data_IF_782247372170
#
_entry.id   IF_782247372170
#
_cell.length_a   1.000
_cell.length_b   1.000
_cell.length_c   1.000
_cell.angle_alpha   90.00
_cell.angle_beta   90.00
_cell.angle_gamma   90.00
#
_symmetry.space_group_name_H-M   'P 1'
#
loop_
_entity.id
_entity.type
_entity.pdbx_description
1 polymer ?
#
# COMPACT_ATOMS: atom_id res chain seq x y z
N UNK A 1 -16.63 -0.29 34.00
CA UNK A 1 -16.77 0.45 33.71
C UNK A 1 -17.37 0.02 32.38
N UNK A 2 -18.90 0.93 32.76
CA UNK A 2 -20.06 0.67 31.53
C UNK A 2 -19.53 1.89 30.30
N UNK A 3 -20.13 1.12 28.96
CA UNK A 3 -18.99 1.95 27.79
C UNK A 3 -20.14 3.20 27.79
N UNK A 4 -21.42 3.74 28.71
CA UNK A 4 -21.50 4.98 29.03
C UNK A 4 -20.75 5.75 29.77
N UNK A 5 -19.95 5.02 30.87
CA UNK A 5 -19.41 5.70 31.85
C UNK A 5 -18.11 6.33 31.26
N UNK A 6 -17.27 5.36 29.93
CA UNK A 6 -16.19 5.73 29.48
C UNK A 6 -16.25 6.86 28.27
N UNK A 7 -17.57 6.32 27.83
CA UNK A 7 -17.98 7.20 26.35
C UNK A 7 -18.06 8.82 27.51
N UNK A 8 -18.82 9.05 28.53
CA UNK A 8 -18.48 10.52 29.42
C UNK A 8 -17.05 10.64 29.61
N UNK A 9 -16.30 10.13 30.19
CA UNK A 9 -15.12 10.23 30.67
C UNK A 9 -14.39 10.55 29.18
N UNK A 10 -14.55 10.43 27.96
CA UNK A 10 -13.94 10.44 26.85
C UNK A 10 -14.70 11.99 26.26
N UNK A 11 -15.77 12.21 25.86
CA UNK A 11 -16.38 13.20 25.87
C UNK A 11 -16.14 14.47 26.78
N UNK A 12 -16.30 14.33 28.65
CA UNK A 12 -15.84 15.70 29.24
C UNK A 12 -13.88 15.82 29.06
N UNK A 13 -13.31 15.26 28.32
CA UNK A 13 -11.79 14.93 27.87
C UNK A 13 -11.49 15.08 27.03
N UNK A 14 -12.37 15.20 25.79
CA UNK A 14 -11.84 15.69 24.54
C UNK A 14 -12.67 16.92 23.97
N UNK A 15 -14.23 16.92 24.48
CA UNK A 15 -14.87 17.90 24.30
C UNK A 15 -14.45 19.54 23.59
N UNK A 16 -13.29 19.70 24.82
CA UNK A 16 -12.43 21.30 24.25
C UNK A 16 -11.44 21.14 23.18
N UNK A 17 -10.99 19.67 23.12
CA UNK A 17 -9.95 19.65 22.01
C UNK A 17 -9.60 19.12 20.73
N UNK A 18 -10.58 18.98 20.17
CA UNK A 18 -11.02 18.20 19.28
C UNK A 18 -10.08 18.54 17.86
N UNK A 19 -9.28 19.69 17.80
CA UNK A 19 -8.57 20.45 17.02
C UNK A 19 -7.22 19.66 16.58
N UNK A 20 -7.11 18.51 17.20
CA UNK A 20 -5.76 17.63 17.48
C UNK A 20 -6.27 16.46 15.81
N UNK A 21 -7.57 16.02 15.75
CA UNK A 21 -7.25 15.02 14.79
C UNK A 21 -7.99 15.24 13.62
N UNK A 22 -7.47 15.44 12.60
CA UNK A 22 -8.00 15.73 11.54
C UNK A 22 -7.88 14.73 10.48
N UNK A 23 -9.31 13.73 10.42
CA UNK A 23 -9.44 13.33 9.75
C UNK A 23 -9.51 13.19 7.91
N UNK A 24 -9.12 12.53 7.14
CA UNK A 24 -8.64 12.83 5.93
C UNK A 24 -9.92 13.34 5.05
N UNK A 25 -11.01 13.13 5.76
CA UNK A 25 -12.28 13.59 5.25
C UNK A 25 -12.73 14.76 4.96
N UNK A 26 -12.23 15.73 6.18
CA UNK A 26 -12.47 17.05 7.09
C UNK A 26 -11.33 18.15 5.63
N UNK A 27 -10.92 17.61 4.85
CA UNK A 27 -10.07 17.98 4.08
C UNK A 27 -11.07 18.74 2.61
N UNK A 28 -12.35 17.68 2.42
CA UNK A 28 -12.88 18.12 1.59
C UNK A 28 -14.13 19.06 1.97
N UNK A 29 -14.65 19.30 3.11
CA UNK A 29 -15.41 20.35 3.73
C UNK A 29 -15.00 21.73 3.74
N UNK A 30 -13.93 21.88 4.31
CA UNK A 30 -13.38 22.95 5.24
C UNK A 30 -12.40 23.94 4.20
N UNK A 31 -12.72 24.42 3.00
CA UNK A 31 -12.37 25.62 2.74
C UNK A 31 -12.87 26.54 1.92
N UNK A 32 -13.65 26.98 3.10
CA UNK A 32 -14.21 27.79 3.45
C UNK A 32 -14.36 28.88 4.96
N UNK A 33 -13.11 29.41 5.54
CA UNK A 33 -13.30 30.03 7.30
C UNK A 33 -11.78 29.58 7.11
N UNK A 34 -10.62 29.90 7.20
CA UNK A 34 -10.01 30.64 8.33
C UNK A 34 -10.29 30.34 9.59
N UNK A 35 -9.26 29.50 9.93
CA UNK A 35 -8.25 30.33 11.37
C UNK A 35 -6.68 29.68 11.35
N UNK A 36 -6.04 30.00 10.47
CA UNK A 36 -4.50 29.12 10.52
C UNK A 36 -3.99 29.04 12.08
N UNK A 37 -3.99 29.44 13.09
CA UNK A 37 -3.22 29.46 14.25
C UNK A 37 -3.91 30.16 15.66
N UNK A 38 -4.75 28.55 16.05
CA UNK A 38 -4.94 28.34 17.34
C UNK A 38 -4.78 27.18 17.69
N UNK A 39 -3.72 26.38 17.45
CA UNK A 39 -3.61 25.22 18.38
C UNK A 39 -3.12 25.59 19.81
N UNK A 40 -3.57 25.92 20.73
CA UNK A 40 -3.82 26.23 21.86
C UNK A 40 -3.39 25.03 23.25
N UNK A 41 -2.40 24.65 23.12
CA UNK A 41 -2.10 23.55 23.83
C UNK A 41 -2.50 23.86 25.73
N UNK A 42 -3.78 23.09 25.62
CA UNK A 42 -4.48 23.74 27.40
C UNK A 42 -3.72 23.23 27.69
N UNK A 43 -3.26 23.59 29.09
CA UNK A 43 -2.38 23.36 30.54
C UNK A 43 -2.96 22.22 30.84
N UNK A 44 -3.86 21.64 30.45
CA UNK A 44 -3.94 20.07 31.00
C UNK A 44 -3.68 18.60 30.64
N UNK A 45 -3.00 19.04 28.87
CA UNK A 45 -2.95 18.06 28.05
C UNK A 45 -1.92 17.00 28.37
N UNK A 46 -2.09 16.07 29.06
CA UNK A 46 -1.15 14.97 29.37
C UNK A 46 0.30 14.67 28.23
N UNK A 47 1.29 14.61 28.73
CA UNK A 47 2.33 14.62 28.25
C UNK A 47 2.49 13.20 27.51
N UNK A 48 3.24 13.40 25.84
CA UNK A 48 3.27 12.31 25.51
C UNK A 48 4.97 12.04 25.62
N UNK A 49 5.39 10.63 25.80
CA UNK A 49 6.74 10.56 25.95
C UNK A 49 7.12 9.05 24.93
N UNK A 50 8.16 9.36 24.47
CA UNK A 50 8.52 8.41 23.89
C UNK A 50 9.95 7.41 24.22
N UNK A 51 9.56 6.66 24.28
CA UNK A 51 10.21 5.03 25.06
C UNK A 51 10.52 4.27 23.98
N UNK A 52 12.12 4.27 24.09
CA UNK A 52 12.77 3.38 23.23
C UNK A 52 12.39 1.63 23.30
N UNK A 53 12.27 0.99 22.23
CA UNK A 53 12.38 -0.46 22.61
C UNK A 53 13.24 -1.57 21.09
N UNK A 54 12.81 -2.78 21.71
CA UNK A 54 13.50 -3.70 20.74
C UNK A 54 12.75 -3.70 19.53
N UNK A 55 13.54 -3.14 18.35
CA UNK A 55 12.85 -2.99 16.91
C UNK A 55 12.42 -4.28 16.64
N UNK A 56 10.60 -4.08 16.20
CA UNK A 56 10.05 -5.21 15.79
C UNK A 56 8.95 -5.81 16.32
N UNK A 57 9.40 -5.29 18.21
CA UNK A 57 8.09 -5.24 18.95
C UNK A 57 7.32 -4.49 19.42
N UNK A 58 7.25 -2.93 18.70
CA UNK A 58 6.51 -2.05 19.25
C UNK A 58 4.96 -2.21 19.14
N UNK A 59 4.73 -2.79 18.61
CA UNK A 59 3.31 -3.21 18.25
C UNK A 59 2.88 -4.27 19.33
N UNK A 60 3.76 -5.24 19.74
CA UNK A 60 3.51 -6.50 21.00
C UNK A 60 3.51 -5.48 22.08
N UNK A 61 4.62 -4.52 22.59
CA UNK A 61 4.59 -4.04 23.31
C UNK A 61 3.47 -3.20 23.72
N UNK A 62 2.99 -2.38 22.58
CA UNK A 62 1.48 -1.32 23.43
C UNK A 62 0.44 -2.15 23.82
N UNK A 63 0.48 -3.76 22.92
CA UNK A 63 -0.54 -4.40 23.66
C UNK A 63 -0.52 -5.28 24.80
N UNK A 64 1.02 -5.14 24.95
CA UNK A 64 1.18 -5.90 26.51
C UNK A 64 1.11 -4.98 27.78
N UNK A 65 1.17 -3.89 27.69
CA UNK A 65 0.96 -2.61 28.55
C UNK A 65 -0.76 -2.00 28.22
N UNK A 66 -1.65 -2.71 27.51
CA UNK A 66 -2.78 -2.83 27.56
C UNK A 66 -3.77 -3.74 28.15
N UNK A 67 -2.73 -4.98 28.42
CA UNK A 67 -2.77 -6.45 29.03
C UNK A 67 -2.83 -6.28 30.53
N UNK A 68 -1.45 -5.61 30.28
CA UNK A 68 -1.19 -5.37 31.97
C UNK A 68 -2.15 -4.08 32.57
N UNK A 69 -2.67 -3.24 32.06
CA UNK A 69 -3.33 -2.31 32.48
C UNK A 69 -4.80 -3.23 32.86
N UNK A 70 -5.28 -3.97 31.95
CA UNK A 70 -6.63 -4.66 32.46
C UNK A 70 -6.39 -5.56 33.55
N UNK A 71 -5.04 -5.96 33.72
CA UNK A 71 -4.70 -7.14 34.82
C UNK A 71 -4.58 -6.66 36.24
N UNK A 72 -3.93 -5.84 36.21
CA UNK A 72 -3.53 -5.18 37.31
C UNK A 72 -5.10 -4.20 37.82
N UNK A 73 -5.38 -3.61 36.73
CA UNK A 73 -6.92 -2.96 37.72
C UNK A 73 -7.86 -4.01 38.12
N UNK A 74 -7.76 -5.39 37.94
CA UNK A 74 -8.37 -6.33 38.34
C UNK A 74 -8.04 -6.66 39.71
N UNK A 75 -6.90 -6.68 39.67
CA UNK A 75 -5.96 -7.04 41.14
C UNK A 75 -6.28 -5.86 42.08
N UNK A 76 -7.04 -4.49 42.02
CA UNK A 76 -6.97 -3.24 42.31
C UNK A 76 -5.86 -2.43 42.67
N UNK A 77 -5.05 -2.48 41.68
CA UNK A 77 -3.76 -1.95 41.47
C UNK A 77 -3.78 -0.78 40.32
N UNK A 78 -4.24 0.92 40.14
CA UNK A 78 -4.37 1.20 39.10
C UNK A 78 -3.02 1.57 38.81
N UNK A 79 -2.74 1.44 37.33
CA UNK A 79 -1.87 1.93 36.39
C UNK A 79 -2.21 2.99 35.81
N UNK A 80 -1.34 4.67 36.69
CA UNK A 80 -0.98 5.82 35.98
C UNK A 80 -0.84 6.35 34.26
N UNK A 81 -0.75 5.38 33.81
CA UNK A 81 -0.54 5.80 32.54
C UNK A 81 -1.99 5.74 31.96
N UNK A 82 -1.88 6.75 30.89
CA UNK A 82 -3.34 7.37 29.91
C UNK A 82 -3.47 6.58 28.69
N UNK A 83 -2.65 6.53 28.04
CA UNK A 83 -2.22 5.87 26.88
C UNK A 83 -1.25 5.04 26.46
N UNK A 84 -1.05 4.07 25.62
CA UNK A 84 0.48 3.50 24.55
C UNK A 84 -0.02 3.04 23.47
N UNK A 85 0.65 4.01 22.33
CA UNK A 85 0.95 3.33 20.83
C UNK A 85 2.22 3.36 20.18
N UNK A 86 1.73 2.73 19.49
CA UNK A 86 3.06 2.52 18.01
C UNK A 86 2.95 2.74 17.21
N UNK A 87 3.66 3.48 16.39
CA UNK A 87 3.83 4.27 14.64
C UNK A 87 4.25 2.89 13.78
N UNK A 88 3.78 2.68 13.05
CA UNK A 88 4.36 1.53 11.68
C UNK A 88 5.31 2.14 11.43
N UNK A 89 5.44 3.38 10.89
CA UNK A 89 6.51 3.50 10.45
C UNK A 89 7.62 4.43 10.82
N UNK A 90 7.62 4.40 12.27
CA UNK A 90 8.75 4.25 13.31
C UNK A 90 8.94 3.25 13.92
N UNK A 91 10.42 2.72 14.07
CA UNK A 91 11.03 1.93 14.12
C UNK A 91 12.02 1.67 16.02
N UNK A 92 11.49 0.92 16.66
CA UNK A 92 12.33 1.04 18.13
C UNK A 92 11.72 1.78 18.48
N UNK A 93 10.33 2.28 18.64
CA UNK A 93 9.95 3.05 19.64
C UNK A 93 8.21 2.95 20.44
N UNK A 94 8.05 3.44 21.30
CA UNK A 94 6.57 3.27 21.57
C UNK A 94 6.41 4.83 22.22
N UNK A 95 4.99 5.10 22.13
CA UNK A 95 4.76 6.38 22.95
C UNK A 95 3.73 6.13 23.84
N UNK A 96 3.99 6.70 24.72
CA UNK A 96 2.76 6.59 26.15
C UNK A 96 2.88 7.81 26.27
N UNK A 97 1.28 7.93 27.06
CA UNK A 97 0.70 9.23 27.58
C UNK A 97 0.56 9.40 29.02
N UNK A 98 1.04 10.29 29.89
CA UNK A 98 1.17 10.22 31.02
C UNK A 98 1.62 11.55 31.29
N UNK A 99 1.18 11.99 33.02
CA UNK A 99 1.48 12.80 33.22
C UNK A 99 3.02 13.20 33.78
N UNK A 100 3.49 12.42 34.10
CA UNK A 100 4.47 12.13 34.90
C UNK A 100 5.48 10.96 34.39
N UNK A 101 7.05 11.19 33.97
CA UNK A 101 7.99 9.70 33.92
C UNK A 101 7.90 8.70 34.90
N UNK A 102 7.88 8.97 35.64
CA UNK A 102 7.66 7.76 36.78
C UNK A 102 6.56 6.68 36.94
N UNK A 103 5.24 7.11 36.39
CA UNK A 103 4.16 6.61 35.97
C UNK A 103 4.70 5.41 34.57
N UNK A 104 5.78 6.08 33.57
CA UNK A 104 5.65 5.39 32.48
C UNK A 104 6.87 4.40 32.82
N UNK A 105 7.96 4.55 33.86
CA UNK A 105 8.87 3.40 34.21
C UNK A 105 8.26 2.22 35.24
N UNK A 106 7.14 2.71 35.91
CA UNK A 106 6.30 1.76 36.74
C UNK A 106 5.29 1.07 35.87
N UNK A 107 5.05 1.58 34.67
CA UNK A 107 4.00 0.79 33.32
C UNK A 107 4.93 -0.32 33.28
N UNK A 108 6.46 0.29 32.88
CA UNK A 108 7.35 -0.51 31.67
C UNK A 108 7.94 -2.07 32.77
N UNK A 109 7.80 -2.09 34.18
CA UNK A 109 8.40 -3.02 34.51
C UNK A 109 7.86 -4.18 34.89
N UNK A 110 9.03 -5.17 34.71
CA UNK A 110 8.77 -6.50 33.78
C UNK A 110 8.85 -6.44 32.60
N UNK A 111 9.06 -5.49 31.67
CA UNK A 111 8.84 -5.92 29.70
C UNK A 111 10.32 -5.51 29.71
N UNK A 112 10.56 -6.67 29.57
CA UNK A 112 12.00 -6.74 28.93
C UNK A 112 12.46 -6.52 27.64
N UNK A 113 11.77 -6.18 27.09
CA UNK A 113 11.65 -5.49 25.91
C UNK A 113 11.74 -3.79 25.36
N UNK A 114 11.92 -3.19 26.47
CA UNK A 114 11.61 -1.58 26.72
C UNK A 114 12.76 -1.56 27.54
N UNK A 115 13.77 -0.20 26.86
CA UNK A 115 14.45 0.35 27.18
C UNK A 115 14.30 1.56 28.42
N UNK A 116 14.23 1.18 29.60
CA UNK A 116 13.88 2.24 30.54
C UNK A 116 14.65 2.76 30.87
N UNK A 117 15.74 3.10 30.39
CA UNK A 117 16.84 4.10 30.74
C UNK A 117 17.06 5.50 29.62
N UNK A 118 16.21 5.16 28.27
CA UNK A 118 16.08 5.91 27.17
C UNK A 118 14.73 6.17 26.67
N UNK A 119 13.91 6.97 27.80
CA UNK A 119 12.53 8.05 27.74
C UNK A 119 12.57 9.41 27.44
N UNK A 120 11.91 9.85 26.42
CA UNK A 120 12.62 11.46 26.56
C UNK A 120 10.47 11.98 26.13
N UNK A 121 10.61 13.18 26.19
CA UNK A 121 9.23 14.17 26.03
C UNK A 121 9.42 14.31 24.24
N UNK A 122 7.56 13.66 23.91
CA UNK A 122 7.75 14.22 22.98
C UNK A 122 7.61 16.26 22.76
N UNK A 123 7.85 17.05 21.93
CA UNK A 123 7.68 17.85 21.71
C UNK A 123 5.98 18.42 21.44
N UNK A 124 5.45 19.33 22.30
CA UNK A 124 4.31 19.58 21.79
C UNK A 124 4.13 19.81 20.05
N UNK A 125 4.82 20.71 19.50
CA UNK A 125 4.61 20.94 18.10
C UNK A 125 4.91 19.44 17.44
N UNK A 126 5.41 18.34 18.07
CA UNK A 126 5.46 17.51 16.64
C UNK A 126 4.20 16.01 17.08
N UNK A 127 3.38 16.59 18.36
CA UNK A 127 2.06 15.69 18.76
C UNK A 127 1.69 15.17 17.70
N UNK A 128 1.05 16.06 17.09
CA UNK A 128 0.10 16.17 15.64
C UNK A 128 0.66 15.45 14.79
N UNK A 129 2.16 15.99 14.36
CA UNK A 129 2.44 14.47 13.54
C UNK A 129 2.62 13.60 13.52
N UNK A 130 3.24 12.97 14.97
CA UNK A 130 3.14 11.37 15.80
C UNK A 130 1.55 10.98 15.12
N UNK A 131 0.30 11.74 15.20
CA UNK A 131 -1.35 11.35 14.92
C UNK A 131 -1.43 11.59 13.50
N UNK A 132 -0.67 12.11 12.47
CA UNK A 132 -1.23 12.52 11.73
C UNK A 132 -0.86 11.50 10.72
N UNK A 133 -1.95 10.61 9.92
CA UNK A 133 -2.23 9.27 9.10
C UNK A 133 -1.45 9.79 7.59
N UNK A 134 0.03 9.53 7.07
CA UNK A 134 0.00 9.57 6.31
C UNK A 134 -0.83 8.24 5.52
N UNK A 135 -2.37 8.96 4.85
CA UNK A 135 -2.90 7.52 3.83
C UNK A 135 -1.98 7.46 3.12
N UNK A 136 -0.98 6.80 3.05
CA UNK A 136 -0.41 6.83 1.65
C UNK A 136 -1.30 5.57 0.49
N UNK A 137 -2.55 6.78 0.51
CA UNK A 137 -3.10 6.19 -0.94
C UNK A 137 -2.26 5.81 -1.82
N UNK A 138 -2.22 4.32 -2.33
CA UNK A 138 -1.08 4.51 -3.37
C UNK A 138 -2.49 4.57 -4.47
N UNK A 139 -2.49 5.76 -5.13
CA UNK A 139 -3.50 6.97 -5.95
C UNK A 139 -2.50 6.01 -7.16
N UNK A 140 -3.61 4.79 -7.51
CA UNK A 140 -3.03 3.86 -8.64
C UNK A 140 -4.00 4.65 -9.63
N UNK A 141 -3.59 5.42 -10.53
CA UNK A 141 -4.19 5.89 -11.82
C UNK A 141 -3.98 5.61 -13.39
N UNK A 142 -5.04 5.04 -13.84
CA UNK A 142 -5.00 5.13 -15.50
C UNK A 142 -3.61 5.28 -16.51
N UNK A 143 -3.07 4.64 -16.60
CA UNK A 143 -1.55 5.24 -17.53
C UNK A 143 -0.45 5.48 -16.89
N UNK A 144 -0.64 5.08 -15.30
CA UNK A 144 0.78 5.49 -14.52
C UNK A 144 1.58 4.26 -14.62
N UNK A 145 2.85 4.35 -14.10
CA UNK A 145 3.58 3.79 -13.99
C UNK A 145 3.69 2.80 -12.45
N UNK A 146 3.90 1.63 -12.19
CA UNK A 146 3.97 0.65 -11.01
C UNK A 146 5.10 -0.21 -11.19
N UNK A 147 5.65 -1.00 -10.54
CA UNK A 147 6.45 -2.06 -10.10
C UNK A 147 5.55 -2.85 -9.17
N UNK A 148 5.98 -4.27 -9.86
CA UNK A 148 5.22 -5.19 -9.07
C UNK A 148 6.52 -6.39 -7.79
N UNK A 149 5.58 -6.12 -6.77
CA UNK A 149 6.08 -6.37 -5.70
C UNK A 149 6.55 -7.74 -5.71
N UNK A 150 5.78 -8.75 -6.14
CA UNK A 150 5.65 -10.30 -5.85
C UNK A 150 5.48 -11.13 -7.03
N UNK A 151 6.33 -12.43 -7.00
CA UNK A 151 5.81 -13.36 -8.10
C UNK A 151 6.85 -13.50 -9.18
N UNK A 152 6.31 -13.95 -10.15
CA UNK A 152 6.94 -14.05 -11.18
C UNK A 152 7.72 -12.93 -11.84
N UNK A 153 7.00 -11.43 -12.02
CA UNK A 153 7.12 -10.36 -12.59
C UNK A 153 7.97 -9.50 -11.55
N UNK A 154 8.50 -9.84 -10.38
CA UNK A 154 8.93 -9.18 -9.43
C UNK A 154 10.03 -7.78 -9.66
N UNK A 155 9.57 -6.91 -9.13
CA UNK A 155 10.61 -5.93 -10.05
C UNK A 155 10.47 -5.13 -11.37
N UNK A 156 9.72 -5.58 -12.27
CA UNK A 156 9.18 -5.36 -13.50
C UNK A 156 8.03 -4.28 -13.59
N UNK A 157 8.45 -3.27 -14.14
CA UNK A 157 7.92 -2.16 -14.57
C UNK A 157 6.36 -2.76 -15.73
N UNK A 158 5.74 -2.51 -15.17
CA UNK A 158 4.39 -2.67 -15.66
C UNK A 158 3.98 -0.95 -15.58
N UNK A 159 2.93 -1.12 -16.89
CA UNK A 159 1.98 0.33 -17.43
C UNK A 159 0.59 -0.39 -16.12
N UNK A 160 -0.11 0.83 -15.79
CA UNK A 160 -1.48 0.62 -15.71
C UNK A 160 -2.42 1.07 -16.53
N UNK A 161 -3.26 -0.06 -16.72
CA UNK A 161 -4.41 -0.23 -18.34
C UNK A 161 -5.97 0.41 -17.59
N UNK A 162 -6.13 -0.31 -16.37
CA UNK A 162 -7.33 -0.02 -15.77
C UNK A 162 -7.05 -0.14 -14.39
N UNK A 163 -8.42 0.40 -13.65
CA UNK A 163 -8.50 0.18 -11.98
C UNK A 163 -9.62 -0.04 -12.04
N UNK A 164 -9.62 -1.28 -11.37
CA UNK A 164 -11.51 -1.53 -10.32
C UNK A 164 -11.10 -1.30 -8.84
N UNK A 165 -11.67 -0.48 -8.31
CA UNK A 165 -11.67 0.26 -6.66
C UNK A 165 -12.54 -0.82 -6.04
N UNK A 166 -13.73 -1.22 -6.81
CA UNK A 166 -15.03 -2.12 -6.12
C UNK A 166 -13.99 -3.49 -5.60
N UNK A 167 -13.40 -3.84 -6.31
CA UNK A 167 -12.47 -5.03 -6.05
C UNK A 167 -11.05 -4.71 -5.80
N UNK A 168 -10.39 -3.66 -5.36
CA UNK A 168 -9.19 -3.15 -5.11
C UNK A 168 -7.99 -4.31 -6.15
N UNK A 169 -8.56 -4.36 -7.14
CA UNK A 169 -7.43 -4.64 -8.41
C UNK A 169 -6.89 -3.64 -9.55
N UNK A 170 -5.92 -3.82 -10.20
CA UNK A 170 -5.76 -3.03 -11.40
C UNK A 170 -5.44 -4.43 -12.72
N UNK A 171 -5.41 -3.84 -13.80
CA UNK A 171 -5.05 -4.33 -14.92
C UNK A 171 -3.92 -4.14 -15.65
N UNK A 172 -2.73 -4.59 -15.28
CA UNK A 172 -1.46 -3.73 -15.57
C UNK A 172 -0.87 -5.01 -16.93
N UNK A 173 -0.32 -3.93 -17.76
CA UNK A 173 0.06 -4.12 -19.02
C UNK A 173 1.79 -4.39 -18.59
N UNK A 174 2.36 -5.62 -19.06
CA UNK A 174 3.57 -6.41 -18.69
C UNK A 174 4.25 -6.88 -19.62
N UNK A 175 5.78 -6.82 -20.12
CA UNK A 175 6.18 -7.48 -20.55
C UNK A 175 6.48 -9.01 -20.41
N UNK A 176 5.55 -9.96 -21.43
CA UNK A 176 5.94 -11.52 -20.87
C UNK A 176 7.45 -11.81 -20.49
N UNK A 177 6.85 -12.83 -20.06
CA UNK A 177 8.29 -13.70 -19.38
C UNK A 177 7.52 -15.23 -19.82
N UNK A 178 7.44 -15.87 -20.60
CA UNK A 178 6.56 -17.41 -21.32
C UNK A 178 7.72 -17.91 -22.20
N UNK A 179 7.45 -19.23 -21.35
CA UNK A 179 8.77 -20.18 -22.31
C UNK A 179 7.71 -20.81 -23.21
N UNK A 180 7.51 -20.39 -24.47
CA UNK A 180 7.04 -21.50 -25.42
C UNK A 180 7.34 -22.72 -25.13
N UNK A 181 8.33 -23.30 -25.47
CA UNK A 181 8.79 -24.83 -25.42
C UNK A 181 8.30 -25.41 -23.94
N UNK A 182 8.53 -24.95 -23.12
CA UNK A 182 7.19 -25.53 -22.01
C UNK A 182 5.68 -25.27 -22.28
N UNK A 183 5.32 -24.80 -22.72
CA UNK A 183 3.95 -24.23 -23.34
C UNK A 183 3.75 -25.85 -24.42
N UNK A 184 4.14 -26.07 -25.39
CA UNK A 184 4.35 -26.91 -26.43
C UNK A 184 4.09 -28.11 -25.77
N UNK A 185 5.55 -28.55 -24.83
CA UNK A 185 5.42 -29.77 -23.94
C UNK A 185 4.12 -29.82 -23.22
N UNK A 186 3.55 -28.89 -22.52
CA UNK A 186 2.29 -28.70 -21.73
C UNK A 186 1.29 -29.56 -22.25
N UNK A 187 0.89 -28.68 -24.18
CA UNK A 187 0.27 -29.12 -24.67
C UNK A 187 -0.18 -30.07 -25.56
N UNK A 188 1.38 -29.98 -26.44
CA UNK A 188 1.56 -31.22 -27.04
C UNK A 188 1.95 -32.94 -26.34
N UNK A 189 1.71 -33.27 -25.16
CA UNK A 189 2.33 -34.45 -24.64
C UNK A 189 3.71 -34.80 -24.33
N UNK A 190 4.38 -33.55 -24.51
CA UNK A 190 6.05 -33.65 -24.25
C UNK A 190 6.45 -34.10 -22.26
N UNK A 191 7.09 -34.72 -21.83
CA UNK A 191 7.58 -34.86 -20.55
C UNK A 191 7.93 -33.31 -20.33
N UNK A 192 7.69 -32.43 -18.80
CA UNK A 192 7.74 -31.29 -18.81
C UNK A 192 9.20 -31.52 -17.95
N UNK A 193 10.26 -31.03 -18.70
CA UNK A 193 11.36 -30.56 -17.92
C UNK A 193 11.31 -29.61 -16.86
N UNK A 194 11.22 -29.78 -15.72
CA UNK A 194 10.91 -28.34 -14.48
C UNK A 194 11.92 -27.75 -14.62
N UNK A 195 12.11 -27.03 -15.74
CA UNK A 195 13.38 -25.98 -15.38
C UNK A 195 12.58 -24.10 -14.85
N UNK A 196 13.08 -24.35 -13.39
CA UNK A 196 12.51 -23.41 -12.13
C UNK A 196 12.79 -22.18 -12.67
N UNK A 197 13.85 -21.62 -13.99
CA UNK A 197 13.91 -20.64 -14.56
C UNK A 197 12.96 -19.50 -14.95
N UNK A 198 12.96 -18.71 -14.14
CA UNK A 198 11.95 -17.23 -15.07
C UNK A 198 12.63 -17.07 -16.40
N UNK A 199 11.39 -17.18 -17.56
CA UNK A 199 12.51 -16.69 -18.69
C UNK A 199 12.81 -14.97 -18.77
N UNK A 200 13.35 -14.70 -19.79
CA UNK A 200 14.31 -13.41 -19.89
C UNK A 200 12.99 -12.43 -20.14
N UNK A 201 12.53 -11.28 -20.04
CA UNK A 201 11.30 -10.18 -21.09
C UNK A 201 11.45 -10.02 -22.07
N UNK A 202 10.50 -10.85 -22.81
CA UNK A 202 10.81 -10.52 -24.35
C UNK A 202 8.93 -10.26 -25.05
N UNK A 203 8.80 -9.41 -25.39
CA UNK A 203 7.66 -9.24 -26.67
C UNK A 203 7.72 -11.03 -27.42
N UNK A 204 6.05 -11.09 -27.19
CA UNK A 204 5.39 -12.54 -27.94
C UNK A 204 4.88 -12.06 -29.19
N UNK A 205 5.76 -12.40 -30.34
CA UNK A 205 5.07 -12.31 -31.63
C UNK A 205 4.17 -12.66 -32.09
N UNK A 206 3.16 -12.23 -32.88
CA UNK A 206 2.06 -13.36 -33.86
C UNK A 206 2.06 -14.15 -33.96
N UNK A 207 3.23 -14.36 -35.00
CA UNK A 207 3.49 -15.94 -35.38
C UNK A 207 4.50 -16.73 -34.61
N UNK A 208 4.58 -16.46 -33.39
CA UNK A 208 4.98 -17.49 -32.36
C UNK A 208 3.79 -17.77 -31.86
N UNK A 209 2.63 -17.39 -32.11
CA UNK A 209 1.35 -17.70 -31.12
C UNK A 209 0.53 -18.83 -32.58
N UNK A 210 0.90 -18.57 -33.31
CA UNK A 210 0.35 -18.85 -34.43
C UNK A 210 0.36 -20.98 -34.56
N UNK A 211 0.86 -21.50 -33.82
CA UNK A 211 1.07 -22.61 -33.29
C UNK A 211 0.02 -23.04 -32.52
N UNK A 212 -0.51 -21.83 -31.49
CA UNK A 212 -1.22 -22.29 -29.81
C UNK A 212 -2.59 -21.69 -30.38
N UNK A 213 -2.73 -21.21 -31.55
CA UNK A 213 -3.95 -20.64 -32.66
C UNK A 213 -5.39 -21.57 -31.84
N UNK A 214 -5.26 -22.97 -32.16
CA UNK A 214 -6.48 -23.63 -31.65
C UNK A 214 -7.03 -23.92 -30.45
N UNK A 215 -5.47 -22.94 -29.62
CA UNK A 215 -5.86 -23.24 -27.71
C UNK A 215 -6.79 -21.39 -27.53
N UNK A 216 -6.31 -21.00 -28.22
CA UNK A 216 -6.36 -19.67 -28.04
C UNK A 216 -7.67 -19.07 -27.90
N UNK A 217 -8.30 -18.46 -26.66
CA UNK A 217 -9.90 -18.40 -26.89
C UNK A 217 -9.29 -16.22 -26.57
N UNK A 218 -10.42 -15.79 -27.32
CA UNK A 218 -11.26 -14.29 -27.39
C UNK A 218 -11.90 -14.24 -26.54
N UNK A 219 -11.43 -13.33 -25.83
CA UNK A 219 -12.68 -12.30 -24.65
C UNK A 219 -12.46 -11.00 -24.47
N UNK A 220 -13.50 -10.47 -24.42
CA UNK A 220 -13.65 -9.23 -24.13
C UNK A 220 -13.09 -8.88 -22.49
N UNK A 221 -12.71 -7.80 -22.21
CA UNK A 221 -12.24 -7.45 -21.03
C UNK A 221 -13.66 -6.46 -20.43
N UNK A 222 -14.50 -6.38 -19.41
CA UNK A 222 -14.72 -5.38 -18.76
C UNK A 222 -14.69 -3.86 -18.04
N UNK A 223 -13.37 -4.23 -17.59
CA UNK A 223 -12.66 -3.04 -17.21
C UNK A 223 -11.90 -1.95 -17.99
N UNK A 224 -11.62 -3.38 -19.00
CA UNK A 224 -10.25 -2.41 -20.14
C UNK A 224 -11.47 -2.41 -21.33
N UNK A 225 -12.11 -2.59 -21.61
CA UNK A 225 -13.34 -2.87 -22.81
C UNK A 225 -12.42 -3.61 -23.81
N UNK A 226 -11.27 -3.83 -23.82
CA UNK A 226 -10.37 -4.47 -24.74
C UNK A 226 -10.62 -5.66 -25.30
N UNK A 227 -10.34 -6.50 -26.33
CA UNK A 227 -10.68 -7.84 -26.25
C UNK A 227 -8.92 -7.94 -26.71
N UNK A 228 -9.04 -9.49 -25.26
CA UNK A 228 -7.41 -10.29 -25.16
C UNK A 228 -7.42 -11.57 -25.92
N UNK A 229 -6.57 -11.98 -26.76
CA UNK A 229 -5.85 -13.49 -27.15
C UNK A 229 -5.64 -13.87 -25.76
N UNK A 230 -6.76 -15.04 -25.00
CA UNK A 230 -5.99 -15.55 -23.68
C UNK A 230 -5.74 -16.99 -24.29
N UNK A 231 -4.49 -17.35 -23.84
CA UNK A 231 -3.17 -18.67 -23.95
C UNK A 231 -3.31 -19.20 -22.21
N UNK A 232 -3.37 -20.07 -21.59
CA UNK A 232 -3.21 -20.85 -20.51
C UNK A 232 -3.47 -19.82 -19.56
N UNK A 233 -4.86 -19.20 -19.38
CA UNK A 233 -5.23 -17.84 -18.49
C UNK A 233 -4.27 -16.78 -19.00
N UNK A 234 -3.53 -16.63 -19.89
CA UNK A 234 -2.81 -15.28 -19.78
C UNK A 234 -3.56 -14.71 -20.77
N UNK A 235 -3.71 -13.62 -20.55
CA UNK A 235 -4.11 -12.27 -21.31
C UNK A 235 -2.82 -11.68 -22.36
N UNK A 236 -3.28 -12.16 -23.23
CA UNK A 236 -2.08 -11.20 -24.51
C UNK A 236 -2.59 -10.33 -25.49
N UNK A 237 -1.90 -9.09 -25.78
CA UNK A 237 -2.62 -8.40 -26.96
C UNK A 237 -1.23 -7.69 -27.46
N UNK A 238 -1.01 -7.15 -28.75
CA UNK A 238 0.01 -7.13 -28.79
C UNK A 238 1.89 -7.06 -28.45
N UNK A 239 1.70 -8.54 -27.73
CA UNK A 239 3.20 -9.19 -28.16
C UNK A 239 2.69 -8.72 -26.46
N UNK A 240 2.05 -7.79 -25.50
CA UNK A 240 2.02 -7.55 -23.86
C UNK A 240 1.33 -8.37 -23.33
N UNK A 241 1.85 -8.84 -21.91
CA UNK A 241 0.58 -9.46 -21.16
C UNK A 241 -0.07 -8.46 -20.21
N UNK A 242 -1.15 -8.70 -20.17
CA UNK A 242 -2.41 -8.06 -19.26
C UNK A 242 -2.64 -8.70 -18.36
N UNK A 243 -2.59 -8.46 -17.31
CA UNK A 243 -2.83 -9.31 -15.55
C UNK A 243 -3.19 -8.63 -14.89
N UNK A 244 -4.52 -9.25 -14.02
CA UNK A 244 -5.31 -8.20 -13.02
C UNK A 244 -4.70 -8.69 -11.41
N UNK A 245 -3.79 -7.83 -10.83
CA UNK A 245 -3.12 -8.06 -10.01
C UNK A 245 -3.69 -7.15 -8.99
N UNK A 246 -4.06 -7.76 -7.63
CA UNK A 246 -4.11 -6.54 -6.48
C UNK A 246 -3.15 -5.38 -6.27
N UNK A 247 -3.96 -4.27 -5.53
CA UNK A 247 -3.54 -2.96 -5.93
C UNK A 247 -1.99 -2.86 -4.74
N UNK A 248 -2.31 -3.68 -3.31
CA UNK A 248 -1.10 -4.14 -2.73
C UNK A 248 0.15 -4.56 -3.45
N UNK A 249 -0.13 -5.21 -4.28
CA UNK A 249 1.00 -6.08 -4.96
C UNK A 249 1.61 -5.24 -6.12
N UNK A 250 1.25 -3.83 -5.83
CA UNK A 250 1.93 -2.66 -7.09
C UNK A 250 2.76 -1.81 -5.84
N UNK A 251 4.09 -1.46 -6.42
CA UNK A 251 4.43 -0.05 -6.36
C UNK A 251 3.84 0.95 -6.78
N UNK A 252 3.47 1.85 -6.76
CA UNK A 252 3.05 3.30 -7.20
C UNK A 252 3.65 4.20 -7.40
N UNK A 253 3.88 4.48 -6.06
CA UNK A 253 4.79 5.97 -5.23
C UNK A 253 6.28 5.74 -6.21
N UNK A 254 6.73 7.14 -6.41
CA UNK A 254 8.17 7.43 -7.18
C UNK A 254 8.93 6.26 -7.83
N UNK A 255 7.66 5.37 -8.64
CA UNK A 255 8.45 5.06 -10.16
C UNK A 255 9.09 5.79 -11.15
N UNK A 256 10.43 5.64 -11.30
CA UNK A 256 11.29 6.40 -12.26
C UNK A 256 11.52 5.29 -13.12
N UNK A 257 10.53 5.25 -14.33
CA UNK A 257 10.99 4.20 -15.22
C UNK A 257 12.53 4.25 -16.28
N UNK A 258 13.44 3.95 -16.37
CA UNK A 258 14.46 3.81 -17.01
C UNK A 258 14.31 4.19 -18.92
N UNK A 259 15.10 4.61 -19.60
CA UNK A 259 14.71 4.82 -20.94
C UNK A 259 14.86 3.64 -21.65
N UNK A 260 15.56 2.74 -21.53
CA UNK A 260 15.60 1.15 -22.09
C UNK A 260 14.29 0.72 -21.66
N UNK A 261 13.61 1.02 -20.31
CA UNK A 261 12.44 0.41 -19.89
C UNK A 261 10.98 1.10 -21.13
N UNK A 262 11.02 2.55 -20.70
CA UNK A 262 10.31 2.55 -21.56
C UNK A 262 10.32 2.65 -23.10
N UNK A 263 11.15 2.25 -23.79
CA UNK A 263 11.81 1.72 -25.51
C UNK A 263 11.17 0.45 -25.56
N UNK A 264 11.11 0.00 -24.34
CA UNK A 264 10.44 -1.17 -24.57
C UNK A 264 8.55 -1.71 -24.76
N UNK A 265 8.08 -0.35 -24.44
CA UNK A 265 6.30 -0.34 -24.44
C UNK A 265 5.97 0.58 -25.45
N UNK A 266 7.05 1.34 -25.80
CA UNK A 266 6.62 2.38 -27.15
C UNK A 266 6.53 1.16 -28.72
N UNK A 267 6.88 0.38 -28.56
CA UNK A 267 6.95 -0.73 -29.87
C UNK A 267 5.68 -1.26 -30.55
N UNK A 268 4.49 -0.57 -29.80
CA UNK A 268 3.55 -1.17 -29.85
C UNK A 268 2.43 0.07 -30.12
N UNK A 269 2.87 1.24 -29.86
CA UNK A 269 1.96 2.56 -30.39
C UNK A 269 2.06 3.27 -31.54
N UNK A 270 3.02 2.64 -32.35
CA UNK A 270 3.32 3.24 -33.41
C UNK A 270 2.17 1.90 -34.58
N UNK A 271 1.69 0.91 -34.52
CA UNK A 271 1.28 0.41 -35.05
C UNK A 271 -0.58 1.04 -35.21
N UNK A 272 -1.16 1.61 -33.85
CA UNK A 272 -2.20 2.65 -34.39
C UNK A 272 -2.32 3.82 -34.61
N UNK A 273 -1.53 4.67 -34.66
CA UNK A 273 -1.25 5.96 -35.03
C UNK A 273 -0.65 6.26 -36.21
N UNK A 274 0.05 5.38 -36.95
CA UNK A 274 0.89 5.32 -38.39
C UNK A 274 -0.36 4.52 -39.09
N UNK A 275 -1.34 4.01 -38.57
CA UNK A 275 -2.51 3.35 -39.69
C UNK A 275 -3.78 4.27 -40.08
N UNK A 276 -3.82 5.33 -38.72
CA UNK A 276 -4.44 6.22 -39.09
C UNK A 276 -4.65 7.64 -40.18
N UNK A 277 -2.97 7.79 -39.90
CA UNK A 277 -2.22 9.00 -40.84
C UNK A 277 -2.46 7.92 -42.23
N UNK A 278 -1.88 6.89 -42.68
CA UNK A 278 -1.71 6.70 -43.82
C UNK A 278 -3.72 6.42 -44.47
N UNK A 279 -4.26 5.90 -43.80
CA UNK A 279 -5.69 5.98 -44.46
C UNK A 279 -6.28 7.55 -44.58
N UNK A 280 -6.09 8.64 -43.89
CA UNK A 280 -6.15 9.87 -44.17
C UNK A 280 -5.55 10.71 -45.65
N UNK A 281 -4.17 10.14 -45.94
CA UNK A 281 -3.82 10.54 -47.55
C UNK A 281 -3.85 9.49 -47.88
N UNK A 282 -4.84 8.88 -48.52
CA UNK A 282 -5.02 8.21 -49.70
C UNK A 282 -6.69 8.17 -49.87
N UNK A 283 -7.42 9.48 -48.73
CA UNK A 283 -8.64 10.20 -49.19
C UNK A 283 -8.82 11.14 -49.52
N UNK A 284 -7.62 11.40 -50.13
CA UNK A 284 -7.76 13.34 -50.72
C UNK A 284 -7.02 13.08 -52.03
N UNK A 285 -7.56 12.40 -53.27
CA UNK A 285 -7.51 12.42 -54.75
C UNK A 285 -8.73 12.14 -55.04
#
# INVERSE_FOLDING_TARGET
MNEEEFDKMMEERYKDGSNFVRYGEDDFENKRAIDRNNIIPFARDPTIWKVKCMVGRERNLAFCLMQKYVDLKSLGTKLQIISAFALDHIKGCIYIEADKQFDIIEACKGLTTIYSSRIATVPKNEVSHLLSSRITRNEVSEGSWARVKNGKYKGDLAQIVAVNDARKRATVKLIPRIDLQAMTAKFGGGVSLKKNSTPAPRLISTSELEEFRPLIQYRRDRDTNKLFEVLDGLMLKDGYLYKKVSIDSLSCSGVMPSEEELLKFKSSENNETDDLEWLTQNFKA
#
